data_IF_480367031822
#
_entry.id   IF_480367031822
#
_cell.length_a   1.000
_cell.length_b   1.000
_cell.length_c   1.000
_cell.angle_alpha   90.00
_cell.angle_beta   90.00
_cell.angle_gamma   90.00
#
_symmetry.space_group_name_H-M   'P 1'
#
loop_
_entity.id
_entity.type
_entity.pdbx_description
1 polymer ?
#
# COMPACT_ATOMS: atom_id res chain seq x y z
N UNK A 1 -4.00 -18.50 50.93
CA UNK A 1 -4.19 -16.86 50.71
C UNK A 1 -3.63 -15.88 50.08
N UNK A 2 -4.10 -15.68 48.74
CA UNK A 2 -3.35 -14.27 48.19
C UNK A 2 -3.63 -12.89 48.79
N UNK A 3 -2.23 -12.42 49.10
CA UNK A 3 -2.20 -11.15 49.72
C UNK A 3 -3.40 -10.09 48.74
N UNK A 4 -3.92 -8.72 49.38
CA UNK A 4 -4.15 -7.85 48.10
C UNK A 4 -2.92 -7.40 47.43
N UNK A 5 -1.92 -6.94 47.79
CA UNK A 5 -0.56 -6.64 47.30
C UNK A 5 -0.14 -6.89 46.11
N UNK A 6 -0.06 -8.81 46.42
CA UNK A 6 0.24 -9.58 45.47
C UNK A 6 -1.15 -9.65 44.27
N UNK A 7 -2.39 -9.52 44.15
CA UNK A 7 -3.39 -9.17 43.59
C UNK A 7 -3.59 -8.12 42.76
N UNK A 8 -2.56 -7.01 43.62
CA UNK A 8 -2.96 -5.62 42.79
C UNK A 8 -1.44 -5.30 42.01
N UNK A 9 0.07 -6.00 42.50
CA UNK A 9 0.84 -6.26 41.16
C UNK A 9 0.58 -6.82 40.40
N UNK A 10 -0.09 -8.39 40.22
CA UNK A 10 -0.62 -9.26 39.08
C UNK A 10 -1.56 -8.37 38.31
N UNK A 11 -2.26 -7.48 38.59
CA UNK A 11 -3.17 -6.79 38.13
C UNK A 11 -2.44 -5.90 37.28
N UNK A 12 -1.57 -5.47 37.73
CA UNK A 12 -1.13 -3.99 37.25
C UNK A 12 0.32 -4.50 36.07
N UNK A 13 0.47 -5.59 36.14
CA UNK A 13 1.31 -6.59 34.68
C UNK A 13 0.42 -7.25 33.92
N UNK A 14 -0.99 -7.48 34.20
CA UNK A 14 -1.67 -7.92 33.30
C UNK A 14 -2.35 -7.22 32.56
N UNK A 15 -2.22 -6.03 32.97
CA UNK A 15 -2.63 -4.76 32.40
C UNK A 15 -1.92 -4.21 31.44
N UNK A 16 -0.89 -4.34 31.87
CA UNK A 16 0.39 -3.87 31.00
C UNK A 16 0.46 -4.84 29.74
N UNK A 17 0.45 -6.37 29.90
CA UNK A 17 0.65 -7.26 29.04
C UNK A 17 -0.59 -6.91 27.68
N UNK A 18 -1.98 -6.67 28.02
CA UNK A 18 -2.84 -6.22 27.34
C UNK A 18 -2.77 -5.03 26.60
N UNK A 19 -2.27 -4.06 27.26
CA UNK A 19 -1.75 -3.33 26.42
C UNK A 19 -0.51 -3.08 25.06
N UNK A 20 0.23 -3.66 25.52
CA UNK A 20 1.38 -4.54 24.76
C UNK A 20 0.93 -5.41 23.59
N UNK A 21 -0.14 -6.19 23.78
CA UNK A 21 -0.90 -7.10 22.51
C UNK A 21 -1.95 -5.89 22.21
N UNK A 22 -2.33 -4.99 22.25
CA UNK A 22 -3.63 -4.14 21.63
C UNK A 22 -2.63 -3.00 20.23
N UNK A 23 -1.69 -2.48 20.92
CA UNK A 23 -0.39 -1.59 20.40
C UNK A 23 0.10 -3.31 19.01
N UNK A 24 0.75 -4.18 19.41
CA UNK A 24 1.15 -5.08 18.47
C UNK A 24 0.19 -5.19 17.32
N UNK A 25 -1.37 -5.20 17.56
CA UNK A 25 -2.70 -5.99 16.87
C UNK A 25 -2.50 -4.47 16.19
N UNK A 26 -2.50 -3.29 16.42
CA UNK A 26 -2.65 -2.35 15.98
C UNK A 26 -1.75 -2.03 14.82
N UNK A 27 -0.59 -2.33 14.94
CA UNK A 27 0.69 -2.20 13.86
C UNK A 27 0.44 -3.57 13.10
N UNK A 28 -0.18 -4.67 13.58
CA UNK A 28 -0.14 -5.93 12.29
C UNK A 28 -1.47 -5.35 11.83
N UNK A 29 -2.23 -4.72 11.92
CA UNK A 29 -3.44 -4.49 11.57
C UNK A 29 -3.02 -3.24 10.31
N UNK A 30 -2.16 -2.28 10.58
CA UNK A 30 -2.00 -0.98 9.55
C UNK A 30 -0.79 -1.79 8.62
N UNK A 31 0.05 -3.30 8.93
CA UNK A 31 0.91 -3.56 7.65
C UNK A 31 0.10 -4.31 6.90
N UNK A 32 -1.32 -4.89 7.38
CA UNK A 32 -1.77 -5.88 6.52
C UNK A 32 -3.17 -4.64 5.80
N UNK A 33 -3.54 -3.61 5.94
CA UNK A 33 -3.86 -2.84 5.44
C UNK A 33 -3.16 -2.04 4.26
N UNK A 34 -1.98 -2.03 4.76
CA UNK A 34 -0.92 -1.28 4.01
C UNK A 34 -0.41 -2.75 2.36
N UNK A 35 -0.41 -3.48 3.03
CA UNK A 35 -0.62 -4.84 1.93
C UNK A 35 -1.44 -5.27 1.25
N UNK A 36 -3.23 -5.38 1.52
CA UNK A 36 -4.08 -4.84 0.96
C UNK A 36 -4.47 -4.45 0.09
N UNK A 37 -3.50 -3.10 -0.27
CA UNK A 37 -3.68 -2.05 -0.27
C UNK A 37 -2.46 -2.06 -1.85
N UNK A 38 -1.93 -2.88 -1.94
CA UNK A 38 -0.81 -3.63 -2.75
C UNK A 38 -1.82 -4.09 -4.11
N UNK A 39 -2.03 -3.61 -5.04
CA UNK A 39 -2.21 -5.25 -6.25
C UNK A 39 -1.72 -5.94 -6.59
N UNK A 40 -2.35 -7.62 -6.18
CA UNK A 40 -2.29 -8.83 -6.08
C UNK A 40 -1.27 -9.02 -7.27
N UNK A 41 -0.76 -10.34 -7.73
CA UNK A 41 -0.11 -10.56 -8.43
C UNK A 41 -0.75 -10.63 -9.76
N UNK A 42 -1.67 -11.54 -9.56
CA UNK A 42 -2.84 -11.68 -10.66
C UNK A 42 -3.49 -10.38 -11.31
N UNK A 43 -4.00 -9.52 -10.48
CA UNK A 43 -4.13 -8.27 -10.86
C UNK A 43 -3.40 -7.44 -11.88
N UNK A 44 -2.07 -7.50 -11.00
CA UNK A 44 -0.95 -7.25 -12.11
C UNK A 44 -0.50 -7.81 -13.10
N UNK A 45 -1.34 -9.05 -13.56
CA UNK A 45 -0.97 -9.78 -14.42
C UNK A 45 -1.87 -9.21 -15.89
N UNK A 46 -2.91 -9.54 -15.17
CA UNK A 46 -4.51 -9.16 -16.07
C UNK A 46 -4.34 -7.55 -16.33
N UNK A 47 -3.78 -6.67 -15.67
CA UNK A 47 -3.45 -5.47 -16.22
C UNK A 47 -1.99 -5.71 -17.46
N UNK A 48 -1.06 -5.71 -17.26
CA UNK A 48 -0.28 -6.07 -18.25
C UNK A 48 -0.59 -6.53 -19.02
N UNK A 49 -1.89 -7.81 -19.32
CA UNK A 49 -2.63 -8.43 -20.53
C UNK A 49 -3.18 -7.02 -21.53
N UNK A 50 -4.31 -6.68 -20.95
CA UNK A 50 -5.11 -5.78 -21.21
C UNK A 50 -4.12 -4.46 -21.80
N UNK A 51 -2.56 -4.03 -21.25
CA UNK A 51 -2.35 -2.79 -21.67
C UNK A 51 -1.80 -3.72 -22.79
N UNK A 52 -0.99 -5.02 -23.20
CA UNK A 52 -0.29 -5.36 -24.39
C UNK A 52 -1.33 -5.75 -25.19
N UNK A 53 -2.41 -6.22 -24.95
CA UNK A 53 -3.08 -6.31 -26.00
C UNK A 53 -3.91 -4.95 -26.64
N UNK A 54 -3.78 -3.72 -25.86
CA UNK A 54 -4.23 -2.54 -26.61
C UNK A 54 -3.36 -2.14 -27.32
N UNK A 55 -1.93 -1.96 -26.74
CA UNK A 55 -0.49 -1.43 -27.11
C UNK A 55 -0.40 -2.45 -28.89
N UNK A 56 -0.27 -3.63 -28.75
CA UNK A 56 -0.40 -4.06 -30.01
C UNK A 56 -1.36 -3.60 -31.36
N UNK A 57 -2.18 -3.25 -31.27
CA UNK A 57 -2.97 -2.96 -31.90
C UNK A 57 -2.62 -1.20 -32.15
N UNK A 58 -2.11 -0.49 -31.05
CA UNK A 58 -2.25 1.10 -31.63
C UNK A 58 -1.69 1.84 -32.25
N UNK A 59 -2.22 2.21 -33.58
CA UNK A 59 -1.62 3.01 -34.26
C UNK A 59 -1.18 4.44 -33.82
N UNK A 60 -1.86 5.11 -33.58
CA UNK A 60 -2.21 6.40 -32.95
C UNK A 60 -1.88 6.71 -31.89
N UNK A 61 -0.95 8.47 -31.90
CA UNK A 61 -0.71 8.52 -30.38
C UNK A 61 -1.49 8.51 -29.07
N UNK A 62 -2.73 9.15 -29.63
CA UNK A 62 -4.21 8.80 -28.62
C UNK A 62 -4.51 7.47 -28.01
N UNK A 63 -4.48 6.26 -29.28
CA UNK A 63 -4.45 5.26 -28.70
C UNK A 63 -3.53 4.15 -27.60
N UNK A 64 -2.16 4.30 -28.05
CA UNK A 64 -1.43 4.40 -27.20
C UNK A 64 -1.19 5.11 -25.49
N UNK A 65 -1.24 6.04 -25.94
CA UNK A 65 -2.00 6.86 -24.61
C UNK A 65 -3.13 6.26 -23.42
N UNK A 66 -4.27 5.93 -24.44
CA UNK A 66 -5.29 4.84 -23.63
C UNK A 66 -4.37 3.79 -23.67
N UNK A 67 -3.73 2.99 -24.17
CA UNK A 67 -3.36 1.85 -22.97
C UNK A 67 -2.31 2.18 -21.57
N UNK A 68 -1.34 3.36 -22.22
CA UNK A 68 -0.37 3.74 -21.00
C UNK A 68 -1.32 4.12 -19.76
N UNK A 69 -2.61 4.88 -19.99
CA UNK A 69 -3.26 5.29 -18.87
C UNK A 69 -3.88 3.60 -17.82
N UNK A 70 -3.73 1.99 -18.15
CA UNK A 70 -3.57 1.45 -17.99
C UNK A 70 -3.01 1.06 -16.69
N UNK A 71 -1.86 1.29 -16.93
CA UNK A 71 -0.12 1.21 -16.08
C UNK A 71 -0.38 2.45 -15.23
N UNK A 72 -0.24 3.21 -15.87
CA UNK A 72 0.13 4.71 -15.06
C UNK A 72 -1.25 5.44 -14.73
N UNK A 73 -0.96 5.51 -12.91
CA UNK A 73 -1.86 6.08 -12.42
C UNK A 73 -1.92 7.53 -12.50
N UNK A 74 -0.77 8.56 -12.13
CA UNK A 74 -0.46 9.65 -12.34
C UNK A 74 1.01 9.48 -12.93
N UNK A 75 1.57 10.82 -13.61
CA UNK A 75 2.46 11.87 -13.75
C UNK A 75 2.85 12.89 -12.89
N UNK A 76 3.74 12.76 -11.98
CA UNK A 76 3.91 13.67 -11.27
C UNK A 76 5.16 14.70 -11.60
N UNK A 77 4.38 16.36 -12.11
CA UNK A 77 5.75 16.99 -12.81
C UNK A 77 5.90 17.50 -11.98
N UNK A 78 7.55 17.96 -11.35
CA UNK A 78 8.09 19.09 -10.41
C UNK A 78 9.02 19.81 -11.25
N UNK A 79 8.91 21.82 -11.72
CA UNK A 79 9.97 22.19 -12.16
C UNK A 79 10.82 22.94 -10.89
N UNK A 80 11.62 22.89 -10.51
CA UNK A 80 12.71 23.83 -10.05
C UNK A 80 13.54 24.63 -10.73
N UNK A 81 13.20 26.11 -10.80
CA UNK A 81 13.64 26.48 -11.85
C UNK A 81 14.51 26.15 -13.15
N UNK A 82 15.22 25.37 -13.61
CA UNK A 82 15.93 24.87 -14.69
C UNK A 82 16.00 23.12 -14.77
N UNK A 83 15.73 22.81 -13.29
CA UNK A 83 15.90 21.29 -13.20
C UNK A 83 13.81 21.14 -13.37
N UNK A 84 13.77 19.58 -14.30
CA UNK A 84 12.44 19.11 -14.56
C UNK A 84 12.62 17.90 -14.05
N UNK A 85 11.78 17.25 -12.99
CA UNK A 85 11.83 15.88 -12.79
C UNK A 85 10.21 15.43 -13.40
N UNK A 86 9.71 14.09 -13.73
CA UNK A 86 9.10 13.20 -13.95
C UNK A 86 8.91 12.45 -12.94
N UNK A 87 7.64 12.08 -12.47
CA UNK A 87 7.70 10.82 -11.53
C UNK A 87 6.30 10.25 -11.97
N UNK A 88 6.70 9.03 -12.50
CA UNK A 88 5.60 8.25 -12.87
C UNK A 88 5.11 7.55 -12.31
N UNK A 89 3.71 7.82 -11.33
CA UNK A 89 3.39 6.85 -10.44
C UNK A 89 2.27 5.64 -11.05
N UNK A 90 2.71 4.17 -10.86
CA UNK A 90 2.16 3.27 -11.30
C UNK A 90 1.00 2.25 -10.54
N UNK A 91 -0.62 1.98 -11.38
CA UNK A 91 -1.46 1.52 -10.18
C UNK A 91 -1.07 -0.19 -9.73
#
# INVERSE_FOLDING_TARGET
MITKQVFLERKGVRSRQIQKLEEELKDLRKVVVDEGNYPTVEQIYERVGQFRELWSVAVTSEEKNRALKKLVERIVYNREGNRVELTVCYR
#
